data_IF_751059421071
#
_entry.id   IF_751059421071
#
_cell.length_a   1.000
_cell.length_b   1.000
_cell.length_c   1.000
_cell.angle_alpha   90.00
_cell.angle_beta   90.00
_cell.angle_gamma   90.00
#
_symmetry.space_group_name_H-M   'P 1'
#
loop_
_entity.id
_entity.type
_entity.pdbx_description
1 polymer ?
#
# COMPACT_ATOMS: atom_id res chain seq x y z
N UNK A 1 -3.98 -8.12 -27.26
CA UNK A 1 -2.72 -8.05 -25.88
C UNK A 1 -3.77 -6.90 -24.85
N UNK A 2 -4.96 -6.32 -25.29
CA UNK A 2 -5.20 -5.33 -24.25
C UNK A 2 -6.14 -6.32 -23.58
N UNK A 3 -7.08 -7.21 -24.28
CA UNK A 3 -8.18 -7.68 -23.10
C UNK A 3 -7.88 -8.13 -21.60
N UNK A 4 -6.38 -8.99 -21.64
CA UNK A 4 -5.65 -9.74 -20.76
C UNK A 4 -5.50 -8.54 -19.25
N UNK A 5 -5.04 -6.96 -19.51
CA UNK A 5 -4.77 -6.38 -18.63
C UNK A 5 -6.25 -5.94 -17.88
N UNK A 6 -7.29 -6.12 -18.67
CA UNK A 6 -8.57 -5.31 -18.26
C UNK A 6 -8.67 -6.34 -16.73
N UNK A 7 -8.77 -7.66 -17.38
CA UNK A 7 -9.13 -9.04 -16.51
C UNK A 7 -8.90 -8.81 -15.14
N UNK A 8 -7.30 -8.63 -14.94
CA UNK A 8 -6.28 -8.74 -14.10
C UNK A 8 -7.10 -7.30 -13.17
N UNK A 9 -7.02 -6.08 -13.93
CA UNK A 9 -7.21 -4.95 -12.67
C UNK A 9 -8.69 -5.34 -12.41
N UNK A 10 -9.96 -5.88 -12.71
CA UNK A 10 -11.17 -6.41 -12.17
C UNK A 10 -11.34 -7.08 -10.83
N UNK A 11 -10.21 -8.07 -10.64
CA UNK A 11 -10.25 -8.93 -10.12
C UNK A 11 -8.98 -8.41 -8.51
N UNK A 12 -8.14 -7.49 -8.62
CA UNK A 12 -7.58 -6.27 -8.09
C UNK A 12 -8.47 -4.84 -7.63
N UNK A 13 -9.45 -5.17 -8.02
CA UNK A 13 -10.57 -4.33 -7.66
C UNK A 13 -11.37 -4.45 -6.43
N UNK A 14 -11.36 -6.22 -6.20
CA UNK A 14 -12.48 -6.37 -4.87
C UNK A 14 -11.83 -6.45 -3.44
N UNK A 15 -11.22 -5.06 -3.23
CA UNK A 15 -10.63 -5.56 -1.67
C UNK A 15 -10.42 -4.16 -1.21
N UNK A 16 -11.18 -3.60 -0.24
CA UNK A 16 -11.11 -2.33 0.78
C UNK A 16 -9.93 -3.05 2.06
N UNK A 17 -9.57 -4.23 1.78
CA UNK A 17 -8.83 -4.60 3.27
C UNK A 17 -7.40 -4.79 2.66
N UNK A 18 -6.43 -4.45 3.33
CA UNK A 18 -5.60 -4.71 3.31
C UNK A 18 -5.05 -6.03 3.44
N UNK A 19 -4.15 -6.81 2.75
CA UNK A 19 -3.76 -7.57 2.33
C UNK A 19 -2.24 -7.97 2.43
N UNK A 20 -1.45 -8.84 2.70
CA UNK A 20 -0.10 -9.02 3.17
C UNK A 20 0.21 -10.50 2.66
N UNK A 21 1.76 -10.13 1.88
CA UNK A 21 2.22 -11.63 0.96
C UNK A 21 3.31 -11.73 1.09
N UNK A 22 4.31 -12.78 1.58
CA UNK A 22 5.69 -13.04 1.49
C UNK A 22 5.68 -13.41 0.16
N UNK A 23 6.84 -13.05 -0.23
CA UNK A 23 7.66 -13.55 -1.69
C UNK A 23 8.90 -14.85 -0.86
N UNK A 24 8.51 -15.56 -2.27
CA UNK A 24 9.82 -16.87 -2.00
C UNK A 24 11.28 -15.82 -1.76
N UNK A 25 11.58 -14.62 -2.07
CA UNK A 25 12.68 -13.89 -1.84
C UNK A 25 12.62 -13.21 -0.84
N UNK A 26 12.20 -13.58 0.01
CA UNK A 26 11.96 -12.77 1.58
C UNK A 26 11.53 -11.67 2.07
N UNK A 27 10.45 -11.18 0.84
CA UNK A 27 10.20 -9.58 0.89
C UNK A 27 8.51 -9.63 1.18
N UNK A 28 8.31 -8.66 1.98
CA UNK A 28 6.47 -8.56 2.11
C UNK A 28 6.44 -7.53 1.55
N UNK A 29 5.07 -8.26 1.18
CA UNK A 29 4.23 -7.44 0.24
C UNK A 29 2.72 -6.59 0.81
N UNK A 30 2.49 -5.70 0.79
CA UNK A 30 1.34 -5.23 1.35
C UNK A 30 0.38 -4.31 0.05
N UNK A 31 -0.90 -4.85 0.07
CA UNK A 31 -1.62 -4.75 -1.03
C UNK A 31 -2.79 -3.95 -0.48
N UNK A 32 -3.98 -3.31 -1.48
CA UNK A 32 -5.30 -2.78 -0.82
C UNK A 32 -4.62 -0.96 -0.61
N UNK A 33 -3.06 -0.35 -0.53
CA UNK A 33 -3.25 0.92 -0.54
C UNK A 33 -3.03 2.14 -2.22
N UNK A 34 -3.13 1.33 -2.89
CA UNK A 34 -3.30 1.50 -4.53
C UNK A 34 -3.11 0.50 -5.51
N UNK A 35 -2.82 0.78 -6.69
CA UNK A 35 -2.52 0.03 -7.95
C UNK A 35 -1.60 -0.81 -7.64
N UNK A 36 -0.47 -0.68 -7.20
CA UNK A 36 0.55 -1.41 -7.11
C UNK A 36 1.17 -1.67 -5.45
N UNK A 37 1.19 -2.66 -5.18
CA UNK A 37 1.87 -3.05 -3.72
C UNK A 37 3.14 -2.60 -3.30
N UNK A 38 2.82 -1.93 -2.08
CA UNK A 38 4.45 -1.50 -1.41
C UNK A 38 5.08 -2.80 -1.18
N UNK A 39 5.85 -3.30 -1.61
CA UNK A 39 7.34 -4.71 -1.03
C UNK A 39 8.32 -4.25 -0.70
N UNK A 40 8.44 -4.60 0.59
CA UNK A 40 10.02 -4.19 1.30
C UNK A 40 10.66 -5.38 1.67
N UNK A 41 12.10 -5.42 2.21
CA UNK A 41 12.07 -6.30 2.99
C UNK A 41 12.39 -6.61 4.47
N UNK A 42 12.37 -7.32 5.32
CA UNK A 42 12.46 -7.60 6.47
C UNK A 42 13.25 -6.28 7.18
N UNK A 43 14.21 -6.18 7.35
CA UNK A 43 14.89 -5.32 7.41
C UNK A 43 13.99 -3.32 7.29
N UNK A 44 13.81 -3.45 6.54
CA UNK A 44 13.50 -2.10 5.64
C UNK A 44 11.87 -1.67 6.75
N UNK A 45 11.22 -3.19 6.28
CA UNK A 45 9.98 -3.22 7.82
C UNK A 45 10.04 -2.72 8.91
N UNK A 46 11.42 -3.78 9.57
CA UNK A 46 11.53 -2.75 10.83
C UNK A 46 12.15 -1.85 11.29
N UNK A 47 12.57 -1.12 10.53
CA UNK A 47 13.25 0.19 10.03
C UNK A 47 11.91 1.46 10.20
N UNK A 48 10.88 1.09 9.16
CA UNK A 48 9.80 1.90 8.94
C UNK A 48 9.58 1.93 10.28
N UNK A 49 9.17 0.78 10.38
CA UNK A 49 8.03 0.66 12.18
C UNK A 49 8.61 1.16 13.28
N UNK A 50 9.92 1.64 13.45
CA UNK A 50 10.99 1.32 14.44
C UNK A 50 10.73 3.62 14.24
N UNK A 51 10.37 3.93 13.20
CA UNK A 51 10.12 5.32 12.95
C UNK A 51 8.36 5.63 12.86
N UNK A 52 7.29 4.91 12.92
CA UNK A 52 5.68 5.14 12.62
C UNK A 52 5.55 6.18 13.47
N UNK A 53 5.73 6.51 14.77
CA UNK A 53 5.29 7.29 15.71
C UNK A 53 5.28 8.94 15.25
N UNK A 54 6.71 9.21 14.67
CA UNK A 54 7.39 9.80 13.80
C UNK A 54 6.66 10.28 12.40
N UNK A 55 5.89 9.57 12.08
CA UNK A 55 5.71 9.45 10.53
C UNK A 55 4.49 9.72 10.75
N UNK A 56 3.46 9.42 11.35
CA UNK A 56 2.07 10.05 12.35
C UNK A 56 2.53 11.56 12.25
N UNK A 57 3.02 12.09 13.13
CA UNK A 57 3.53 12.88 13.55
C UNK A 57 3.74 14.18 12.56
N UNK A 58 4.42 13.82 11.41
CA UNK A 58 5.28 14.15 10.21
C UNK A 58 3.96 14.40 9.80
N UNK A 59 3.12 13.77 9.24
CA UNK A 59 1.72 13.46 8.95
C UNK A 59 0.67 14.64 8.88
N UNK A 60 0.47 14.03 10.57
CA UNK A 60 -0.53 15.25 11.36
C UNK A 60 -0.11 16.71 10.89
N UNK A 61 1.46 17.22 11.08
CA UNK A 61 1.82 18.45 11.08
C UNK A 61 1.58 18.91 9.60
N UNK A 62 1.48 17.83 8.87
CA UNK A 62 1.77 18.50 7.39
C UNK A 62 0.34 17.77 6.63
N UNK A 63 -1.12 17.89 7.27
CA UNK A 63 -2.36 17.53 6.76
C UNK A 63 -2.93 18.59 5.91
N UNK A 64 -2.57 19.78 6.00
CA UNK A 64 -3.04 21.15 5.18
C UNK A 64 -2.20 21.01 3.97
N UNK A 65 -0.91 20.44 3.96
CA UNK A 65 -0.58 20.28 2.40
C UNK A 65 -0.94 18.79 1.41
N UNK A 66 -1.33 17.80 2.69
CA UNK A 66 -1.59 16.90 1.80
C UNK A 66 -2.72 16.66 1.24
N UNK A 67 -3.25 16.01 0.22
CA UNK A 67 -4.43 15.72 -0.10
C UNK A 67 -4.96 14.45 0.01
N UNK A 68 -5.95 14.46 0.73
CA UNK A 68 -6.56 13.46 1.51
C UNK A 68 -7.78 13.35 -0.10
N UNK A 69 -6.98 12.26 -0.56
CA UNK A 69 -7.43 11.23 -1.84
C UNK A 69 -8.67 10.49 -1.05
N UNK A 70 -10.17 10.99 -1.17
CA UNK A 70 -11.14 10.10 -0.75
C UNK A 70 -11.29 8.91 -1.39
N UNK A 71 -10.98 7.89 -0.64
CA UNK A 71 -11.26 6.70 -1.41
C UNK A 71 -12.44 6.64 -2.27
N UNK A 72 -12.26 6.27 -3.35
CA UNK A 72 -13.52 5.76 -3.97
C UNK A 72 -14.17 4.78 -3.66
N UNK A 73 -15.40 5.39 -3.24
CA UNK A 73 -16.64 4.67 -2.59
C UNK A 73 -17.19 3.91 -3.23
N UNK A 74 -16.63 2.73 -4.08
CA UNK A 74 -17.07 1.66 -5.20
C UNK A 74 -16.91 0.56 -5.02
#
# INVERSE_FOLDING_TARGET
>A
MAARIAELEGRLAKGSALSFKVSEKGAVSVYGLGRFPVTLYFEQWNKLLAHIDELRAFLEANKSKLKLKEQPQR
#
